data_IF_334977319215
#
_entry.id   IF_334977319215
#
_cell.length_a   1.000
_cell.length_b   1.000
_cell.length_c   1.000
_cell.angle_alpha   90.00
_cell.angle_beta   90.00
_cell.angle_gamma   90.00
#
_symmetry.space_group_name_H-M   'P 1'
#
loop_
_entity.id
_entity.type
_entity.pdbx_description
1 polymer ?
#
# COMPACT_ATOMS: atom_id res chain seq x y z
N UNK A 1 9.11 -21.91 -2.89
CA UNK A 1 8.43 -20.57 -2.31
C UNK A 1 7.30 -19.71 -2.81
N UNK A 2 6.65 -19.07 -2.69
CA UNK A 2 5.49 -18.94 -2.89
C UNK A 2 5.59 -17.30 -3.61
N UNK A 3 5.66 -17.86 -4.97
CA UNK A 3 5.46 -16.73 -6.17
C UNK A 3 4.51 -15.03 -5.25
N UNK A 4 3.21 -15.94 -5.37
CA UNK A 4 2.74 -14.54 -5.08
C UNK A 4 2.78 -13.84 -3.37
N UNK A 5 3.41 -14.69 -2.21
CA UNK A 5 3.67 -13.78 -1.37
C UNK A 5 4.71 -13.05 -1.51
N UNK A 6 6.15 -12.81 -2.26
CA UNK A 6 7.17 -12.19 -2.58
C UNK A 6 6.41 -11.22 -3.48
N UNK A 7 5.64 -11.35 -4.79
CA UNK A 7 4.76 -10.24 -4.97
C UNK A 7 4.20 -9.07 -4.66
N UNK A 8 3.50 -9.45 -3.17
CA UNK A 8 2.75 -8.79 -2.79
C UNK A 8 3.78 -7.93 -1.48
N UNK A 9 4.78 -8.90 -0.81
CA UNK A 9 6.19 -8.53 -0.51
C UNK A 9 6.82 -7.18 -0.71
N UNK A 10 6.43 -7.47 -2.26
CA UNK A 10 7.39 -6.14 -2.90
C UNK A 10 6.39 -5.32 -2.90
N UNK A 11 5.29 -5.68 -3.33
CA UNK A 11 4.55 -4.48 -3.29
C UNK A 11 4.07 -3.20 -2.11
N UNK A 12 4.57 -4.13 -0.92
CA UNK A 12 3.77 -3.79 0.37
C UNK A 12 5.21 -2.87 0.71
N UNK A 13 6.54 -3.18 0.61
CA UNK A 13 7.75 -2.53 0.81
C UNK A 13 8.14 -1.14 -0.38
N UNK A 14 7.46 -1.14 -1.76
CA UNK A 14 7.19 -0.19 -2.20
C UNK A 14 5.67 0.76 -1.61
N UNK A 15 4.64 0.52 -1.64
CA UNK A 15 3.71 1.28 -0.56
C UNK A 15 4.30 2.02 0.88
N UNK A 16 5.79 1.05 2.01
CA UNK A 16 6.35 1.42 2.99
C UNK A 16 6.88 3.16 2.41
N UNK A 17 7.92 2.66 1.64
CA UNK A 17 8.66 3.49 0.74
C UNK A 17 7.95 4.56 0.57
N UNK A 18 6.96 4.79 -0.19
CA UNK A 18 5.77 5.72 -0.40
C UNK A 18 5.78 6.25 0.50
N UNK A 19 5.39 5.62 1.62
CA UNK A 19 4.67 6.52 2.85
C UNK A 19 5.91 7.14 3.66
N UNK A 20 7.01 7.02 3.92
CA UNK A 20 7.96 7.47 4.63
C UNK A 20 8.41 8.89 4.59
N UNK A 21 7.66 9.25 3.50
CA UNK A 21 7.49 10.48 3.38
C UNK A 21 6.46 11.38 3.84
N UNK A 22 5.40 10.67 4.33
CA UNK A 22 4.42 11.02 4.98
C UNK A 22 2.54 10.45 4.54
N UNK A 23 1.69 10.60 4.97
CA UNK A 23 0.36 10.35 4.39
C UNK A 23 0.42 11.10 2.63
N UNK A 24 -0.30 9.61 2.65
CA UNK A 24 -0.51 9.68 0.80
C UNK A 24 -2.10 8.77 1.24
N UNK A 25 -2.65 9.94 0.01
CA UNK A 25 -3.90 9.78 -0.63
C UNK A 25 -4.38 7.99 -0.87
N UNK A 26 -5.09 7.29 -0.85
CA UNK A 26 -4.67 5.85 -1.37
C UNK A 26 -5.05 5.45 -2.87
N UNK A 27 -6.19 6.29 -3.45
CA UNK A 27 -6.51 6.73 -5.02
C UNK A 27 -4.94 6.97 -5.56
N UNK A 28 -4.29 7.90 -4.88
CA UNK A 28 -2.79 8.41 -5.30
C UNK A 28 -2.08 7.13 -5.37
N UNK A 29 -1.53 6.43 -3.98
CA UNK A 29 -0.98 5.48 -4.30
C UNK A 29 -0.75 4.43 -4.64
N UNK A 30 -1.77 4.06 -5.49
CA UNK A 30 -2.82 2.96 -6.22
C UNK A 30 -2.26 3.29 -7.58
N UNK A 31 -2.39 4.70 -7.98
CA UNK A 31 -2.28 4.94 -9.21
C UNK A 31 -0.55 4.80 -9.39
N UNK A 32 0.09 5.09 -8.79
CA UNK A 32 1.73 5.38 -8.44
C UNK A 32 2.08 3.76 -8.72
N UNK A 33 1.71 3.19 -7.65
CA UNK A 33 2.08 1.27 -8.03
C UNK A 33 1.78 0.54 -9.23
N UNK A 34 0.73 1.11 -10.07
CA UNK A 34 -0.05 0.87 -11.15
C UNK A 34 1.34 1.20 -12.21
N UNK A 35 2.23 2.05 -12.22
CA UNK A 35 3.31 2.56 -12.60
C UNK A 35 4.46 1.70 -12.91
N UNK A 36 4.53 1.11 -11.75
CA UNK A 36 5.54 -0.08 -11.36
C UNK A 36 5.36 -1.15 -11.87
N UNK A 37 4.66 -1.37 -12.13
CA UNK A 37 4.01 -2.87 -12.83
C UNK A 37 3.33 -3.43 -11.68
N UNK A 38 2.84 -3.28 -10.93
CA UNK A 38 1.44 -3.80 -9.82
C UNK A 38 0.35 -4.07 -9.96
N UNK A 39 -0.33 -4.52 -10.34
CA UNK A 39 -2.01 -4.28 -10.42
C UNK A 39 -2.52 -3.88 -9.18
N UNK A 40 -3.95 -3.87 -9.45
CA UNK A 40 -4.65 -3.33 -8.20
C UNK A 40 -4.87 -4.39 -7.35
N UNK A 41 -5.01 -5.22 -7.40
CA UNK A 41 -5.28 -6.53 -6.49
C UNK A 41 -3.90 -6.52 -5.45
N UNK A 42 -2.67 -6.83 -6.52
CA UNK A 42 -1.69 -6.82 -5.51
C UNK A 42 -1.66 -5.22 -4.29
N UNK A 43 -2.02 -4.51 -5.19
CA UNK A 43 -2.07 -2.83 -4.37
C UNK A 43 -2.41 -3.16 -3.24
N UNK A 44 -4.17 -4.23 -3.12
CA UNK A 44 -4.75 -3.99 -2.00
C UNK A 44 -4.59 -4.63 -0.85
N UNK A 45 -4.05 -6.22 -1.57
CA UNK A 45 -3.08 -7.31 -0.63
C UNK A 45 -1.54 -6.47 0.03
N UNK A 46 -0.96 -5.77 -0.25
CA UNK A 46 0.08 -5.10 0.01
C UNK A 46 -0.24 -4.13 1.13
N UNK A 47 -1.53 -3.46 1.13
CA UNK A 47 -1.94 -1.99 1.63
C UNK A 47 -2.37 -3.42 2.95
N UNK A 48 -3.25 -4.36 2.78
CA UNK A 48 -3.64 -5.73 3.84
C UNK A 48 -2.34 -6.23 4.62
N UNK A 49 -0.93 -6.37 3.90
CA UNK A 49 0.07 -6.99 4.36
C UNK A 49 0.55 -6.37 5.32
N UNK A 50 0.49 -4.88 4.81
CA UNK A 50 1.44 -3.72 5.97
C UNK A 50 0.42 -3.45 7.08
N UNK A 51 -1.00 -3.48 6.91
CA UNK A 51 -1.74 -3.41 8.30
C UNK A 51 -2.12 -5.03 9.37
N UNK A 52 -1.89 -5.67 8.54
CA UNK A 52 -1.63 -6.85 9.36
C UNK A 52 -0.48 -6.84 10.51
N UNK A 53 0.47 -6.13 9.87
CA UNK A 53 1.49 -5.91 10.61
C UNK A 53 1.64 -4.90 11.60
N UNK A 54 0.72 -4.19 11.35
CA UNK A 54 0.35 -3.06 12.32
C UNK A 54 1.32 -1.75 12.26
N UNK A 55 1.68 -1.71 10.32
CA UNK A 55 2.65 -1.09 10.01
C UNK A 55 1.73 0.47 9.59
N UNK A 56 0.12 0.29 9.59
CA UNK A 56 -0.21 1.41 8.77
C UNK A 56 -1.88 1.88 10.12
N UNK A 57 -1.46 3.29 9.96
CA UNK A 57 -2.90 4.07 9.76
C UNK A 57 -3.55 4.31 8.76
N UNK A 58 -4.85 4.10 8.87
CA UNK A 58 -5.87 4.17 7.62
C UNK A 58 -7.22 5.12 8.16
N UNK A 59 -7.23 6.21 7.65
CA UNK A 59 -8.26 7.65 7.72
C UNK A 59 -8.92 7.81 7.13
N UNK A 60 -10.41 7.33 6.98
CA UNK A 60 -11.47 7.59 6.26
C UNK A 60 -12.13 8.89 6.24
N UNK A 61 -12.41 10.04 5.65
CA UNK A 61 -12.76 11.69 5.51
C UNK A 61 -13.63 11.48 4.31
N UNK A 62 -14.93 11.16 4.82
CA UNK A 62 -16.40 10.89 3.38
C UNK A 62 -15.47 9.96 2.51
N UNK A 63 -15.77 10.54 1.75
CA UNK A 63 -15.09 9.49 0.56
C UNK A 63 -13.48 9.13 -0.04
N UNK A 64 -12.59 10.24 0.53
CA UNK A 64 -11.60 10.16 0.36
C UNK A 64 -10.77 9.27 1.89
N UNK A 65 -9.91 8.00 1.28
CA UNK A 65 -9.16 7.31 2.35
C UNK A 65 -7.53 7.70 2.07
N UNK A 66 -7.19 8.31 3.08
CA UNK A 66 -5.26 8.60 3.36
C UNK A 66 -5.29 7.44 4.28
N UNK A 67 -3.65 6.89 4.02
CA UNK A 67 -2.57 5.78 4.61
C UNK A 67 -1.55 6.64 4.89
N UNK A 68 -1.06 6.33 6.24
CA UNK A 68 0.42 6.67 6.66
C UNK A 68 1.14 5.89 7.54
N UNK A 69 2.17 5.46 7.60
CA UNK A 69 3.09 4.66 8.44
C UNK A 69 2.34 5.29 9.89
N UNK A 70 2.57 4.16 11.16
CA UNK A 70 2.08 4.63 12.50
C UNK A 70 3.77 4.70 12.59
#
# INVERSE_FOLDING_TARGET
MDEVASNIGDAAGYVYRLLVEGKANISKVKRTLKKTGFDSETFLMAIGWLAREDKLLIEKNGDNCTIKLK
#
